data_IF_102237649768
#
_entry.id   IF_102237649768
#
_cell.length_a   1.000
_cell.length_b   1.000
_cell.length_c   1.000
_cell.angle_alpha   90.00
_cell.angle_beta   90.00
_cell.angle_gamma   90.00
#
_symmetry.space_group_name_H-M   'P 1'
#
loop_
_entity.id
_entity.type
_entity.pdbx_description
1 polymer ?
#
# COMPACT_ATOMS: atom_id res chain seq x y z
N UNK A 1 -24.46 9.94 34.11
CA UNK A 1 -23.43 8.91 33.66
C UNK A 1 -23.62 8.05 32.37
N UNK A 2 -22.77 8.44 31.99
CA UNK A 2 -23.04 7.08 30.43
C UNK A 2 -22.46 5.77 31.03
N UNK A 3 -23.51 4.83 29.83
CA UNK A 3 -23.56 4.17 29.31
C UNK A 3 -24.73 3.62 28.66
N UNK A 4 -25.20 3.52 27.25
CA UNK A 4 -26.09 3.03 27.18
C UNK A 4 -25.94 2.10 25.75
N UNK A 5 -25.68 1.02 26.01
CA UNK A 5 -24.99 -0.23 25.24
C UNK A 5 -25.36 -0.49 23.86
N UNK A 6 -24.67 -0.56 23.24
CA UNK A 6 -24.87 -0.88 20.91
C UNK A 6 -25.44 -0.90 20.72
N UNK A 7 -26.47 -0.54 19.88
CA UNK A 7 -26.71 -1.01 18.31
C UNK A 7 -26.04 -2.06 18.27
N UNK A 8 -26.37 -3.77 18.21
CA UNK A 8 -25.91 -4.68 17.06
C UNK A 8 -26.83 -6.07 17.16
N UNK A 9 -27.80 -6.22 16.27
CA UNK A 9 -28.37 -6.88 15.64
C UNK A 9 -28.88 -7.01 14.56
N UNK A 10 -28.89 -7.85 13.75
CA UNK A 10 -28.53 -9.35 13.13
C UNK A 10 -28.16 -9.07 11.31
N UNK A 11 -26.78 -9.36 10.99
CA UNK A 11 -26.60 -10.40 9.91
C UNK A 11 -26.80 -11.21 9.90
N UNK A 12 -27.50 -12.27 10.08
CA UNK A 12 -27.45 -13.83 9.94
C UNK A 12 -26.98 -14.19 8.33
N UNK A 13 -25.91 -14.65 8.23
CA UNK A 13 -25.61 -15.93 7.25
C UNK A 13 -24.65 -17.01 8.16
N UNK A 14 -24.81 -17.88 8.06
CA UNK A 14 -24.51 -19.19 9.00
C UNK A 14 -23.35 -19.41 7.35
N UNK A 15 -22.20 -18.72 7.71
CA UNK A 15 -20.29 -19.32 6.44
C UNK A 15 -20.13 -20.17 8.05
N UNK A 16 -20.34 -21.14 8.03
CA UNK A 16 -19.31 -22.37 8.22
C UNK A 16 -17.89 -22.22 8.51
N UNK A 17 -17.50 -22.31 10.19
CA UNK A 17 -16.08 -22.39 10.41
C UNK A 17 -15.03 -22.40 9.24
N UNK A 18 -14.51 -21.59 8.80
CA UNK A 18 -12.93 -21.96 8.44
C UNK A 18 -12.22 -21.30 9.00
N UNK A 19 -11.37 -22.20 9.64
CA UNK A 19 -10.37 -21.82 10.58
C UNK A 19 -9.74 -21.09 10.21
N UNK A 20 -9.22 -19.82 10.56
CA UNK A 20 -7.89 -19.34 9.88
C UNK A 20 -7.00 -19.94 9.66
N UNK A 21 -6.80 -20.52 8.27
CA UNK A 21 -5.51 -20.88 8.16
C UNK A 21 -4.63 -20.19 8.26
N UNK A 22 -3.87 -20.22 8.88
CA UNK A 22 -2.11 -19.10 9.09
C UNK A 22 -1.19 -19.62 7.73
N UNK A 23 -1.49 -18.83 7.06
CA UNK A 23 -0.81 -18.77 6.03
C UNK A 23 0.90 -19.29 5.89
N UNK A 24 0.86 -19.95 5.40
CA UNK A 24 2.84 -20.12 5.94
C UNK A 24 3.71 -18.99 5.08
N UNK A 25 4.89 -18.83 5.47
CA UNK A 25 5.60 -17.28 5.15
C UNK A 25 5.89 -17.44 3.83
N UNK A 26 6.05 -19.01 3.02
CA UNK A 26 5.68 -19.10 1.22
C UNK A 26 4.51 -18.62 0.78
N UNK A 27 3.48 -18.94 1.22
CA UNK A 27 2.42 -18.43 0.85
C UNK A 27 2.22 -17.02 0.53
N UNK A 28 2.73 -16.75 2.32
CA UNK A 28 2.39 -15.17 1.93
C UNK A 28 3.41 -13.99 0.55
N UNK A 29 4.94 -14.73 0.40
CA UNK A 29 5.39 -14.41 -0.47
C UNK A 29 5.05 -14.75 -1.54
N UNK A 30 4.34 -15.52 -1.95
CA UNK A 30 4.01 -15.75 -3.16
C UNK A 30 2.40 -14.72 -3.38
N UNK A 31 1.83 -14.63 -3.01
CA UNK A 31 0.98 -13.58 -2.59
C UNK A 31 1.01 -12.17 -2.68
N UNK A 32 2.61 -11.94 -2.37
CA UNK A 32 2.89 -10.57 -2.29
C UNK A 32 3.23 -10.17 -3.68
N UNK A 33 3.92 -11.48 -4.58
CA UNK A 33 4.50 -11.27 -5.79
C UNK A 33 3.46 -11.14 -6.58
N UNK A 34 2.67 -11.90 -6.64
CA UNK A 34 1.26 -12.06 -7.65
C UNK A 34 0.73 -10.57 -7.40
N UNK A 35 0.32 -9.73 -6.38
CA UNK A 35 -0.20 -8.76 -5.95
C UNK A 35 0.92 -7.66 -6.29
N UNK A 36 2.03 -7.26 -6.56
CA UNK A 36 3.07 -6.70 -7.35
C UNK A 36 3.01 -6.80 -8.63
N UNK A 37 2.67 -8.28 -9.48
CA UNK A 37 2.81 -8.66 -10.55
C UNK A 37 1.51 -7.64 -11.20
N UNK A 38 0.18 -7.76 -10.61
CA UNK A 38 -1.12 -7.63 -10.85
C UNK A 38 -1.18 -5.79 -10.89
N UNK A 39 -0.32 -5.23 -9.92
CA UNK A 39 -0.03 -3.98 -10.03
C UNK A 39 0.86 -3.56 -11.34
N UNK A 40 1.88 -4.40 -11.68
CA UNK A 40 2.54 -3.83 -12.72
C UNK A 40 1.66 -4.27 -13.91
N UNK A 41 0.93 -5.12 -14.14
CA UNK A 41 -0.10 -5.22 -15.13
C UNK A 41 -0.71 -4.33 -15.74
N UNK A 42 -1.80 -3.57 -14.28
CA UNK A 42 -2.50 -2.60 -14.16
C UNK A 42 -1.76 -1.20 -14.85
N UNK A 43 -0.56 -1.23 -14.07
CA UNK A 43 0.02 0.13 -14.79
C UNK A 43 0.43 -0.03 -16.36
N UNK A 44 1.31 -0.85 -16.57
CA UNK A 44 1.65 -1.03 -18.21
C UNK A 44 0.62 -1.04 -18.89
N UNK A 45 -0.83 -1.48 -18.84
CA UNK A 45 -2.29 -0.91 -19.77
C UNK A 45 -2.38 0.65 -19.33
N UNK A 46 -2.38 0.93 -18.39
CA UNK A 46 -3.29 2.05 -17.98
C UNK A 46 -2.31 3.49 -18.81
N UNK A 47 -0.72 3.20 -18.28
CA UNK A 47 0.09 4.08 -18.87
C UNK A 47 0.93 3.69 -20.23
N UNK A 48 1.06 2.81 -20.78
CA UNK A 48 0.99 2.06 -21.78
C UNK A 48 2.86 2.12 -21.98
N UNK A 49 3.53 1.05 -20.72
CA UNK A 49 4.67 1.39 -20.88
C UNK A 49 5.45 0.57 -21.43
N UNK A 50 6.64 0.64 -21.60
CA UNK A 50 7.52 0.16 -22.69
C UNK A 50 7.79 -0.68 -21.48
N UNK A 51 9.38 -2.40 -22.35
CA UNK A 51 9.76 -3.00 -21.50
C UNK A 51 10.54 -2.40 -20.40
N UNK A 52 11.04 -2.01 -20.90
CA UNK A 52 12.33 -0.96 -19.65
C UNK A 52 11.47 -0.53 -19.06
N UNK A 53 10.65 0.76 -19.29
CA UNK A 53 9.67 1.01 -17.91
C UNK A 53 8.97 0.12 -16.91
N UNK A 54 8.87 -1.31 -17.68
CA UNK A 54 7.97 -2.42 -17.59
C UNK A 54 8.98 -2.89 -16.33
N UNK A 55 9.98 -2.76 -16.60
CA UNK A 55 11.28 -3.44 -15.67
C UNK A 55 11.66 -2.39 -14.32
N UNK A 56 11.59 -1.75 -14.71
CA UNK A 56 12.24 -0.43 -14.11
C UNK A 56 10.46 -0.52 -12.84
N UNK A 57 9.09 -0.03 -13.39
CA UNK A 57 8.36 -0.66 -12.57
C UNK A 57 8.23 -1.46 -11.58
N UNK A 58 8.93 -3.05 -12.47
CA UNK A 58 8.64 -4.22 -11.21
C UNK A 58 9.33 -3.75 -10.50
N UNK A 59 10.94 -3.99 -10.56
CA UNK A 59 12.30 -3.63 -9.67
C UNK A 59 12.01 -2.91 -8.59
N UNK A 60 10.89 -1.31 -8.96
CA UNK A 60 10.91 -0.27 -7.92
C UNK A 60 9.40 -0.84 -6.97
N UNK A 61 8.82 -1.51 -7.31
CA UNK A 61 7.79 -2.26 -6.77
C UNK A 61 8.16 -3.56 -5.99
N UNK A 62 9.07 -3.99 -6.35
CA UNK A 62 9.04 -5.53 -5.61
C UNK A 62 10.20 -5.14 -4.16
N UNK A 63 10.85 -3.76 -4.82
CA UNK A 63 12.10 -3.38 -3.87
C UNK A 63 11.47 -2.89 -2.64
N UNK A 64 10.67 -1.71 -3.07
CA UNK A 64 10.01 -0.55 -2.32
C UNK A 64 8.98 -1.31 -1.26
N UNK A 65 8.24 -2.60 -1.28
CA UNK A 65 7.19 -2.82 -0.78
C UNK A 65 7.84 -4.16 0.12
N UNK A 66 8.93 -4.69 -0.18
CA UNK A 66 9.35 -5.78 0.54
C UNK A 66 10.17 -4.91 1.58
N UNK A 67 10.64 -3.78 1.58
CA UNK A 67 11.38 -2.99 2.32
C UNK A 67 9.95 -2.01 3.09
N UNK A 68 9.36 -1.95 2.78
CA UNK A 68 7.97 -1.47 3.36
C UNK A 68 7.36 -2.92 4.71
N UNK A 69 7.60 -3.74 3.92
CA UNK A 69 6.86 -5.53 4.63
C UNK A 69 7.97 -5.66 6.16
N UNK A 70 9.34 -5.65 5.86
CA UNK A 70 10.11 -5.72 6.52
C UNK A 70 10.03 -4.73 8.00
N UNK A 71 9.92 -3.43 7.28
CA UNK A 71 9.59 -2.15 8.81
C UNK A 71 8.65 -2.52 9.34
N UNK A 72 7.37 -2.87 8.78
CA UNK A 72 6.04 -3.29 9.33
C UNK A 72 6.41 -4.74 10.27
N UNK A 73 7.36 -5.78 9.53
CA UNK A 73 7.52 -7.07 10.53
C UNK A 73 8.23 -6.47 11.92
N UNK A 74 9.21 -5.34 11.50
CA UNK A 74 10.17 -4.87 12.12
C UNK A 74 9.15 -4.24 13.91
N UNK A 75 8.61 -3.38 12.99
CA UNK A 75 7.25 -3.05 13.93
C UNK A 75 6.78 -3.44 15.16
N UNK A 76 6.30 -4.91 14.30
CA UNK A 76 5.47 -5.59 14.80
C UNK A 76 6.00 -6.33 15.45
N UNK A 77 7.15 -6.96 15.47
CA UNK A 77 8.44 -7.73 16.79
C UNK A 77 8.43 -6.90 17.99
N UNK A 78 8.74 -5.77 17.46
CA UNK A 78 8.63 -4.50 18.65
C UNK A 78 7.52 -4.32 19.36
N UNK A 79 6.51 -5.09 18.73
CA UNK A 79 5.27 -4.81 19.68
C UNK A 79 4.20 -3.51 19.81
N UNK A 80 4.90 -2.38 18.42
CA UNK A 80 4.57 -1.22 18.64
C UNK A 80 3.05 -1.90 18.43
N UNK A 81 1.89 -0.88 19.09
CA UNK A 81 0.94 -1.12 18.87
C UNK A 81 0.00 0.30 18.35
N UNK A 82 0.80 1.51 18.60
CA UNK A 82 0.53 2.74 17.52
C UNK A 82 0.39 2.99 15.84
N UNK A 83 -0.90 2.39 15.96
CA UNK A 83 -0.88 2.88 14.19
C UNK A 83 -0.93 3.60 13.20
N UNK A 84 -0.51 4.76 14.24
CA UNK A 84 0.29 6.17 13.79
C UNK A 84 1.30 5.87 12.88
N UNK A 85 2.41 4.90 13.60
CA UNK A 85 3.86 4.43 13.39
C UNK A 85 3.52 3.72 12.08
N UNK A 86 2.69 2.75 11.72
CA UNK A 86 2.47 2.10 10.82
C UNK A 86 2.08 2.72 9.01
N UNK A 87 0.86 4.20 9.62
CA UNK A 87 0.96 4.82 8.40
C UNK A 87 1.85 6.05 8.21
N UNK A 88 2.97 6.30 8.97
CA UNK A 88 4.51 6.54 8.87
C UNK A 88 5.19 5.75 7.80
N UNK A 89 5.64 4.40 8.47
CA UNK A 89 6.07 4.00 6.98
C UNK A 89 5.25 4.11 6.12
N UNK A 90 4.25 3.50 5.90
CA UNK A 90 3.69 3.49 4.75
C UNK A 90 3.64 4.81 3.72
N UNK A 91 3.70 5.98 4.48
CA UNK A 91 3.48 7.08 3.74
C UNK A 91 5.23 7.37 3.16
N UNK A 92 6.05 7.10 4.09
CA UNK A 92 7.53 7.05 4.13
C UNK A 92 7.77 6.26 2.43
N UNK A 93 7.41 5.24 2.03
CA UNK A 93 7.99 4.47 0.89
C UNK A 93 6.62 4.57 -0.22
N UNK A 94 5.80 4.87 0.10
CA UNK A 94 4.56 5.44 -0.70
C UNK A 94 5.26 7.13 -1.62
N UNK A 95 5.51 7.55 -1.14
CA UNK A 95 5.90 8.58 -1.21
C UNK A 95 7.54 8.45 -2.02
N UNK A 96 8.59 7.32 -1.61
CA UNK A 96 9.34 6.94 -2.42
C UNK A 96 9.34 6.20 -3.81
N UNK A 97 7.98 5.39 -3.89
CA UNK A 97 7.51 4.75 -5.08
C UNK A 97 6.90 5.90 -6.19
N UNK A 98 6.16 7.11 -5.62
CA UNK A 98 5.74 8.17 -6.34
C UNK A 98 7.01 9.19 -6.88
N UNK A 99 7.96 9.10 -6.10
CA UNK A 99 8.90 9.75 -6.55
C UNK A 99 9.82 8.95 -7.91
N UNK A 100 9.69 7.62 -7.52
CA UNK A 100 10.67 6.85 -8.65
C UNK A 100 10.02 6.64 -9.86
N UNK A 101 8.59 6.65 -9.76
CA UNK A 101 7.57 6.87 -11.06
C UNK A 101 8.06 7.71 -11.83
N UNK A 102 8.19 8.88 -11.17
CA UNK A 102 8.50 10.36 -11.69
C UNK A 102 9.76 10.50 -12.34
N UNK A 103 10.69 9.79 -12.67
CA UNK A 103 11.66 9.11 -13.17
C UNK A 103 11.63 8.43 -14.18
N UNK A 104 10.91 7.75 -14.20
CA UNK A 104 10.83 6.82 -15.31
C UNK A 104 9.78 6.93 -16.55
N UNK A 105 8.37 7.60 -15.70
CA UNK A 105 8.04 8.15 -16.85
C UNK A 105 7.87 9.42 -17.80
N UNK A 106 7.64 9.68 -18.97
CA UNK A 106 7.38 10.69 -19.43
C UNK A 106 6.41 11.66 -18.98
N UNK A 107 6.16 12.93 -19.81
CA UNK A 107 4.94 13.46 -18.94
C UNK A 107 3.83 13.31 -19.67
N UNK A 108 3.59 12.72 -20.77
CA UNK A 108 2.21 12.31 -20.94
C UNK A 108 1.60 11.08 -19.81
N UNK A 109 2.73 10.29 -19.49
CA UNK A 109 2.35 9.03 -18.86
C UNK A 109 2.54 9.50 -17.47
N UNK A 110 3.24 10.13 -17.02
CA UNK A 110 3.10 11.07 -15.53
C UNK A 110 1.18 11.90 -15.21
N UNK A 111 0.93 12.44 -16.38
CA UNK A 111 0.09 13.11 -16.32
C UNK A 111 -1.04 12.25 -16.01
N UNK A 112 -1.14 11.11 -16.99
CA UNK A 112 -2.22 9.49 -16.93
C UNK A 112 -2.18 9.18 -15.59
N UNK A 113 -0.93 9.19 -14.92
CA UNK A 113 -0.38 8.59 -13.79
C UNK A 113 -1.41 9.31 -12.42
N UNK A 114 -0.87 10.73 -12.58
CA UNK A 114 -1.53 11.81 -11.96
C UNK A 114 -3.37 11.58 -11.65
N UNK A 115 -3.89 11.66 -12.91
CA UNK A 115 -5.38 11.49 -12.69
C UNK A 115 -5.94 10.08 -12.62
N UNK A 116 -5.24 8.86 -12.50
CA UNK A 116 -5.07 7.58 -12.23
C UNK A 116 -5.88 7.97 -10.39
N UNK A 117 -5.73 8.94 -9.69
CA UNK A 117 -5.60 8.53 -8.34
C UNK A 117 -4.33 9.49 -7.50
N UNK A 118 -2.87 9.14 -8.34
CA UNK A 118 -1.86 9.42 -7.59
C UNK A 118 -1.83 10.49 -7.35
N UNK A 119 -2.10 12.02 -7.81
CA UNK A 119 -2.42 13.07 -7.50
C UNK A 119 -3.54 13.21 -6.29
N UNK A 120 -4.57 12.57 -6.02
CA UNK A 120 -4.99 12.59 -4.98
C UNK A 120 -4.62 11.98 -3.69
N UNK A 121 -3.54 10.94 -3.62
CA UNK A 121 -2.81 10.27 -2.70
C UNK A 121 -1.58 11.37 -2.20
N UNK A 122 -1.10 11.46 -3.08
CA UNK A 122 0.24 12.54 -2.66
C UNK A 122 -0.06 13.49 -2.04
N UNK A 123 -1.65 14.04 -2.13
CA UNK A 123 -2.24 15.14 -1.44
C UNK A 123 -2.79 14.97 -0.30
N UNK A 124 -2.80 13.50 -0.13
CA UNK A 124 -3.53 13.08 1.43
C UNK A 124 -2.14 12.92 1.75
N UNK A 125 -1.19 12.47 1.79
CA UNK A 125 0.19 12.10 2.18
C UNK A 125 0.93 13.14 2.89
N UNK A 126 0.29 14.15 1.99
CA UNK A 126 1.32 16.18 2.26
C UNK A 126 0.48 16.38 3.12
N UNK A 127 -1.12 15.80 3.23
CA UNK A 127 -1.72 16.73 4.42
C UNK A 127 -1.26 16.11 5.65
N UNK A 128 -1.06 14.85 5.74
CA UNK A 128 -0.65 14.34 7.05
C UNK A 128 0.39 14.64 7.54
N UNK A 129 1.46 14.74 6.51
CA UNK A 129 2.75 15.61 6.78
C UNK A 129 3.33 16.45 7.66
N UNK A 130 2.51 17.78 7.19
CA UNK A 130 1.61 18.94 7.42
C UNK A 130 1.49 19.27 8.96
N UNK A 131 0.32 18.11 9.27
CA UNK A 131 -0.16 17.83 10.69
C UNK A 131 0.69 17.44 11.31
N UNK A 132 1.78 16.57 11.07
CA UNK A 132 2.54 16.20 12.22
C UNK A 132 3.78 17.50 12.75
N UNK A 133 3.76 18.22 11.61
CA UNK A 133 4.78 19.58 11.72
C UNK A 133 4.34 20.56 12.16
N UNK A 134 2.82 20.68 12.41
CA UNK A 134 2.06 21.78 13.46
C UNK A 134 1.59 21.28 15.01
N UNK A 135 2.10 20.03 15.21
CA UNK A 135 1.87 19.22 16.53
C UNK A 135 3.24 19.54 17.55
#
# INVERSE_FOLDING_TARGET
>A
MKKIVALLSICLLPFVLSAQEQKTPEQREKEFYEAVQQQIDRLTALLDLDDSQIFYADSILTHDYTAMQEEYVSLSQAKVSNADIYYDVQDKWMEQIYNSFHRILDEDQWQKYLKSGAARDKKARDKRAEKKLKK
#
